data_IF_261169268383
#
_entry.id   IF_261169268383
#
_cell.length_a   1.000
_cell.length_b   1.000
_cell.length_c   1.000
_cell.angle_alpha   90.00
_cell.angle_beta   90.00
_cell.angle_gamma   90.00
#
_symmetry.space_group_name_H-M   'P 1'
#
loop_
_entity.id
_entity.type
_entity.pdbx_description
1 polymer ?
#
# COMPACT_ATOMS: atom_id res chain seq x y z
N UNK A 1 2.77 29.82 -9.92
CA UNK A 1 3.08 28.86 -10.74
C UNK A 1 2.49 27.40 -10.48
N UNK A 2 1.69 26.96 -10.72
CA UNK A 2 1.30 25.56 -10.58
C UNK A 2 2.22 24.27 -11.10
N UNK A 3 3.51 23.77 -10.51
CA UNK A 3 4.14 22.87 -11.38
C UNK A 3 3.38 22.08 -11.42
N UNK A 4 2.86 21.12 -12.87
CA UNK A 4 1.83 20.37 -12.79
C UNK A 4 2.97 18.68 -12.89
N UNK A 5 3.27 17.96 -11.70
CA UNK A 5 3.83 16.67 -11.80
C UNK A 5 3.62 15.88 -12.80
N UNK A 6 4.25 15.24 -13.93
CA UNK A 6 4.34 14.57 -14.77
C UNK A 6 2.90 13.39 -14.32
N UNK A 7 2.58 13.21 -15.16
CA UNK A 7 1.20 12.34 -15.01
C UNK A 7 1.61 11.12 -14.66
N UNK A 8 2.39 10.74 -13.59
CA UNK A 8 2.68 9.60 -13.14
C UNK A 8 1.70 8.61 -12.01
N UNK A 9 1.57 7.64 -12.82
CA UNK A 9 0.74 6.58 -11.61
C UNK A 9 1.53 6.01 -11.17
N UNK A 10 1.24 7.03 -9.40
CA UNK A 10 1.95 6.31 -8.47
C UNK A 10 1.60 4.57 -7.90
N UNK A 11 0.89 3.98 -8.64
CA UNK A 11 0.24 2.66 -8.57
C UNK A 11 1.11 1.73 -9.01
N UNK A 12 1.24 2.20 -10.66
CA UNK A 12 2.05 2.11 -11.55
C UNK A 12 3.77 1.57 -11.62
N UNK A 13 3.92 3.03 -10.56
CA UNK A 13 5.68 3.32 -10.19
C UNK A 13 5.93 2.09 -9.24
N UNK A 14 4.67 1.75 -8.55
CA UNK A 14 4.80 0.93 -6.72
C UNK A 14 4.94 -0.42 -7.67
N UNK A 15 4.24 -1.07 -8.59
CA UNK A 15 4.22 -2.43 -9.01
C UNK A 15 5.44 -2.54 -9.93
N UNK A 16 5.73 -1.40 -10.71
CA UNK A 16 7.17 -1.53 -11.41
C UNK A 16 8.12 -1.45 -10.51
N UNK A 17 8.67 -1.44 -9.41
CA UNK A 17 9.60 -1.56 -8.30
C UNK A 17 9.63 -2.52 -7.95
N UNK A 18 8.44 -3.46 -7.48
CA UNK A 18 8.13 -4.94 -7.02
C UNK A 18 8.75 -5.71 -8.56
N UNK A 19 8.85 -5.15 -9.73
CA UNK A 19 9.02 -6.62 -11.06
C UNK A 19 10.43 -5.73 -11.25
N UNK A 20 11.20 -4.87 -10.69
CA UNK A 20 12.67 -4.38 -11.61
C UNK A 20 13.83 -5.13 -10.29
N UNK A 21 14.47 -5.87 -11.04
CA UNK A 21 15.63 -6.45 -9.97
C UNK A 21 16.58 -5.23 -9.33
N UNK A 22 16.98 -5.05 -8.08
CA UNK A 22 18.02 -3.93 -7.89
C UNK A 22 18.93 -3.58 -9.14
N UNK A 23 19.47 -3.87 -10.16
CA UNK A 23 20.45 -3.37 -11.26
C UNK A 23 19.17 -3.00 -12.32
N UNK A 24 18.09 -2.63 -12.29
CA UNK A 24 16.80 -1.78 -13.13
C UNK A 24 16.50 -2.66 -14.11
N UNK A 25 16.76 -4.10 -14.02
CA UNK A 25 16.22 -4.77 -15.09
C UNK A 25 15.15 -6.31 -14.42
N UNK A 26 13.80 -6.32 -15.68
CA UNK A 26 12.67 -7.06 -15.46
C UNK A 26 13.24 -8.24 -14.52
N UNK A 27 12.53 -8.90 -13.61
CA UNK A 27 12.94 -10.60 -13.04
C UNK A 27 12.27 -10.90 -13.57
N UNK A 28 12.65 -11.83 -14.78
CA UNK A 28 12.48 -12.71 -15.54
C UNK A 28 11.83 -14.47 -14.49
N UNK A 29 12.14 -14.56 -13.33
CA UNK A 29 11.89 -15.72 -12.72
C UNK A 29 11.26 -15.99 -11.56
N UNK A 30 10.85 -14.65 -11.21
CA UNK A 30 10.09 -14.83 -10.25
C UNK A 30 8.90 -15.57 -11.07
N UNK A 31 8.29 -16.65 -9.61
CA UNK A 31 6.55 -16.72 -10.41
C UNK A 31 5.89 -15.42 -10.14
N UNK A 32 5.10 -15.54 -11.49
CA UNK A 32 4.32 -14.31 -11.43
C UNK A 32 3.80 -13.79 -10.46
N UNK A 33 3.25 -14.65 -9.69
CA UNK A 33 2.24 -14.69 -8.28
C UNK A 33 3.22 -13.83 -6.97
N UNK A 34 4.55 -14.31 -7.37
CA UNK A 34 5.32 -13.47 -5.83
C UNK A 34 4.76 -11.94 -6.29
N UNK A 35 5.70 -11.75 -7.81
CA UNK A 35 6.02 -10.09 -8.47
C UNK A 35 4.58 -9.88 -7.94
N UNK A 36 3.43 -10.37 -8.27
CA UNK A 36 2.13 -9.31 -8.43
C UNK A 36 1.75 -9.25 -6.92
N UNK A 37 1.93 -10.35 -5.68
CA UNK A 37 1.69 -9.94 -4.64
C UNK A 37 2.34 -8.71 -4.05
N UNK A 38 4.00 -8.72 -4.30
CA UNK A 38 5.13 -7.51 -3.86
C UNK A 38 4.17 -6.40 -4.48
N UNK A 39 3.72 -6.44 -6.09
CA UNK A 39 3.38 -4.97 -6.77
C UNK A 39 2.04 -4.30 -5.97
N UNK A 40 1.11 -5.25 -5.99
CA UNK A 40 0.24 -4.90 -4.39
C UNK A 40 0.20 -4.74 -3.63
N UNK A 41 1.03 -5.06 -2.79
CA UNK A 41 1.73 -4.37 -1.44
C UNK A 41 2.39 -3.14 -1.82
N UNK A 42 3.17 -2.92 -2.76
CA UNK A 42 3.61 -1.50 -2.67
C UNK A 42 2.82 -0.53 -3.36
N UNK A 43 1.92 -0.85 -3.89
CA UNK A 43 0.86 -0.06 -4.49
C UNK A 43 -0.13 0.49 -3.75
N UNK A 44 -0.40 -0.20 -2.40
CA UNK A 44 -1.14 -0.12 -1.17
C UNK A 44 -0.51 0.39 -0.41
N UNK A 45 0.81 0.58 -0.16
CA UNK A 45 1.81 1.30 0.56
C UNK A 45 1.34 2.85 1.20
N UNK A 46 0.93 3.73 0.21
CA UNK A 46 0.78 4.92 0.75
C UNK A 46 -1.34 5.08 1.03
N UNK A 47 -1.96 4.41 0.54
CA UNK A 47 -3.13 4.12 1.37
C UNK A 47 -2.98 3.48 2.66
N UNK A 48 -2.26 2.77 3.29
CA UNK A 48 -1.98 2.67 4.54
C UNK A 48 -1.38 3.51 5.49
N UNK A 49 -0.73 4.16 4.67
CA UNK A 49 -0.13 5.52 5.48
C UNK A 49 -1.13 6.49 6.08
N UNK A 50 -2.23 6.51 5.51
CA UNK A 50 -3.49 7.23 5.52
C UNK A 50 -4.28 6.56 6.52
N UNK A 51 -5.25 5.52 6.19
CA UNK A 51 -5.81 4.45 6.76
C UNK A 51 -4.82 3.79 7.65
N UNK A 52 -4.68 4.36 8.51
CA UNK A 52 -3.81 3.64 9.97
C UNK A 52 -4.69 3.67 11.33
N UNK A 53 -4.43 3.21 12.60
CA UNK A 53 -5.02 3.44 13.67
C UNK A 53 -3.95 4.52 14.20
N UNK A 54 -4.79 5.24 14.87
CA UNK A 54 -3.62 6.44 15.50
C UNK A 54 -3.64 6.58 17.45
N UNK A 55 -4.78 5.81 17.60
CA UNK A 55 -4.99 5.66 18.93
C UNK A 55 -4.43 4.83 19.35
N UNK A 56 -4.34 4.12 21.01
CA UNK A 56 -3.75 3.16 21.87
C UNK A 56 -4.93 1.81 21.32
N UNK A 57 -4.22 0.75 21.80
CA UNK A 57 -5.26 -0.72 21.76
C UNK A 57 -6.49 -0.43 22.73
N UNK A 58 -7.91 -1.24 21.80
CA UNK A 58 -9.31 -0.95 23.16
C UNK A 58 -9.65 0.67 22.08
N UNK A 59 -9.45 1.55 21.87
CA UNK A 59 -9.88 3.25 21.19
C UNK A 59 -9.55 3.12 20.07
N UNK A 60 -8.98 2.47 19.15
CA UNK A 60 -8.45 2.87 18.20
C UNK A 60 -9.15 3.40 17.01
N UNK A 61 -8.56 4.53 16.46
CA UNK A 61 -9.79 5.54 15.32
C UNK A 61 -8.59 5.31 14.09
N UNK A 62 -9.23 5.30 12.84
CA UNK A 62 -8.38 5.78 11.81
C UNK A 62 -8.32 7.19 11.59
N UNK A 63 -7.00 7.46 11.20
CA UNK A 63 -6.34 9.24 11.30
C UNK A 63 -6.90 9.69 10.39
N UNK A 64 -7.21 9.29 9.22
CA UNK A 64 -7.74 9.87 7.91
C UNK A 64 -9.68 10.12 8.40
N UNK A 65 -9.78 8.80 8.21
CA UNK A 65 -11.84 8.87 8.27
C UNK A 65 -12.34 9.75 9.88
N UNK A 66 -11.15 9.69 11.15
CA UNK A 66 -12.32 9.61 12.06
C UNK A 66 -13.11 8.89 12.49
N UNK A 67 -12.92 7.46 12.50
CA UNK A 67 -13.84 6.71 12.71
C UNK A 67 -13.20 5.43 13.37
N UNK A 68 -14.05 4.41 13.88
CA UNK A 68 -13.72 3.25 15.12
C UNK A 68 -12.78 2.35 13.94
N UNK A 69 -11.43 2.16 14.23
CA UNK A 69 -10.54 1.01 13.34
C UNK A 69 -11.23 -0.58 13.04
N UNK A 70 -11.25 -0.89 12.95
CA UNK A 70 -10.49 -0.57 11.43
C UNK A 70 -11.87 -0.14 10.54
N UNK A 71 -11.60 0.98 9.67
CA UNK A 71 -11.84 1.78 8.54
C UNK A 71 -12.34 0.79 7.35
N UNK A 72 -13.98 1.04 6.34
CA UNK A 72 -13.78 -0.02 5.54
C UNK A 72 -12.72 0.27 4.52
N UNK A 73 -11.94 1.07 4.35
CA UNK A 73 -10.87 1.11 3.70
C UNK A 73 -9.53 0.47 3.95
N UNK A 74 -9.76 0.57 4.96
CA UNK A 74 -8.25 -0.26 5.51
C UNK A 74 -8.72 -1.60 5.73
N UNK A 75 -10.06 -2.55 6.02
CA UNK A 75 -10.30 -3.91 5.52
C UNK A 75 -10.19 -4.12 4.30
N UNK A 76 -9.74 -3.44 3.67
CA UNK A 76 -9.76 -3.75 2.04
C UNK A 76 -8.49 -3.63 1.29
N UNK A 77 -7.10 -3.14 2.29
CA UNK A 77 -5.71 -3.01 2.22
C UNK A 77 -4.70 -3.61 3.51
N UNK A 78 -5.34 -4.02 4.30
CA UNK A 78 -4.77 -4.88 5.17
C UNK A 78 -5.00 -6.72 4.95
N UNK A 79 -4.39 -7.24 5.76
CA UNK A 79 -4.82 -8.86 5.96
C UNK A 79 -5.06 -8.57 7.46
N UNK A 80 -5.78 -9.98 6.93
CA UNK A 80 -6.52 -9.91 8.48
C UNK A 80 -5.41 -10.26 9.47
N UNK A 81 -4.30 -10.58 9.66
CA UNK A 81 -3.51 -10.86 10.76
C UNK A 81 -2.92 -9.36 10.78
N UNK A 82 -2.79 -8.58 10.03
CA UNK A 82 -2.54 -6.71 10.28
C UNK A 82 -3.42 -6.45 11.21
N UNK A 83 -4.81 -6.67 10.60
CA UNK A 83 -6.19 -6.33 11.71
C UNK A 83 -6.32 -6.92 12.94
N UNK A 84 -5.76 -7.99 13.25
CA UNK A 84 -5.73 -8.82 14.65
C UNK A 84 -5.13 -8.36 15.64
N UNK A 85 -3.59 -7.40 15.06
CA UNK A 85 -3.21 -7.08 15.95
C UNK A 85 -3.31 -6.08 17.10
#
# INVERSE_FOLDING_TARGET
MTRQLPNRDPAVEAASRAYTSPVGHPIYWVTTREAMIAAAREALKPIREVHKPVLPPGIERCGECDVVWPCETAKLIYTTEDLAR
#
